data_IF_862842929132
#
_entry.id   IF_862842929132
#
_cell.length_a   1.000
_cell.length_b   1.000
_cell.length_c   1.000
_cell.angle_alpha   90.00
_cell.angle_beta   90.00
_cell.angle_gamma   90.00
#
_symmetry.space_group_name_H-M   'P 1'
#
loop_
_entity.id
_entity.type
_entity.pdbx_description
1 polymer ?
#
# COMPACT_ATOMS: atom_id res chain seq x y z
N UNK A 1 46.55 10.14 -42.18
CA UNK A 1 47.17 11.18 -42.89
C UNK A 1 46.16 12.20 -42.73
N UNK A 2 46.35 13.47 -42.19
CA UNK A 2 45.59 14.74 -42.20
C UNK A 2 44.46 14.43 -40.62
N UNK A 3 44.82 15.48 -39.51
CA UNK A 3 44.31 16.30 -39.50
C UNK A 3 43.15 17.10 -39.82
N UNK A 4 42.30 17.33 -39.08
CA UNK A 4 41.32 18.53 -38.55
C UNK A 4 40.33 18.01 -37.53
N UNK A 5 40.93 18.29 -36.25
CA UNK A 5 39.34 19.07 -35.41
C UNK A 5 39.77 19.04 -33.94
N UNK A 6 40.69 20.10 -33.77
CA UNK A 6 40.74 21.07 -32.46
C UNK A 6 39.88 22.07 -32.51
N UNK A 7 39.61 21.90 -31.10
CA UNK A 7 39.27 23.25 -30.10
C UNK A 7 37.80 23.97 -30.32
N UNK A 8 37.17 23.46 -29.46
CA UNK A 8 36.60 24.37 -29.15
C UNK A 8 35.15 24.43 -27.76
N UNK A 9 36.47 24.16 -26.55
CA UNK A 9 35.58 24.19 -25.49
C UNK A 9 35.65 26.08 -24.84
N UNK A 10 34.62 26.61 -24.79
CA UNK A 10 34.56 27.86 -24.25
C UNK A 10 35.03 27.96 -22.86
N UNK A 11 36.00 29.10 -22.29
CA UNK A 11 36.09 29.10 -20.32
C UNK A 11 34.71 29.65 -19.91
N UNK A 12 34.99 28.41 -18.36
CA UNK A 12 34.05 29.01 -18.00
C UNK A 12 34.23 30.10 -17.16
N UNK A 13 33.25 31.30 -16.86
CA UNK A 13 33.02 32.61 -16.65
C UNK A 13 33.80 32.36 -14.79
N UNK A 14 34.47 33.21 -14.62
CA UNK A 14 34.97 33.37 -13.21
C UNK A 14 33.97 33.35 -11.94
N UNK A 15 34.75 32.94 -10.74
CA UNK A 15 34.50 32.96 -9.54
C UNK A 15 34.31 34.29 -9.12
N UNK A 16 33.18 35.30 -9.31
CA UNK A 16 33.21 36.55 -8.29
C UNK A 16 33.38 35.93 -7.21
N UNK A 17 34.49 36.51 -6.57
CA UNK A 17 35.01 36.68 -4.80
C UNK A 17 33.85 38.08 -4.54
N UNK A 18 33.16 37.57 -3.75
CA UNK A 18 32.14 38.29 -3.17
C UNK A 18 32.88 38.60 -1.57
N UNK A 19 33.40 40.06 -1.35
CA UNK A 19 33.88 40.23 -0.36
C UNK A 19 32.29 40.31 0.51
N UNK A 20 32.49 39.44 1.76
CA UNK A 20 32.09 39.48 3.01
C UNK A 20 32.20 40.76 3.97
N UNK A 21 31.83 41.74 3.76
CA UNK A 21 32.02 43.14 4.77
C UNK A 21 31.07 42.94 5.86
N UNK A 22 32.16 43.05 7.22
CA UNK A 22 31.86 43.63 8.69
C UNK A 22 29.79 43.33 9.24
N UNK A 23 30.54 41.68 10.29
CA UNK A 23 29.21 41.63 10.63
C UNK A 23 29.73 40.77 11.97
N UNK A 24 30.81 41.49 12.85
CA UNK A 24 31.15 41.35 13.91
C UNK A 24 30.90 41.99 15.23
N UNK A 25 29.82 42.20 15.66
CA UNK A 25 29.35 42.25 17.16
C UNK A 25 28.39 41.76 17.17
N UNK A 26 27.74 41.01 18.41
CA UNK A 26 26.65 40.15 18.81
C UNK A 26 26.47 38.69 18.55
N UNK A 27 27.69 38.30 18.75
CA UNK A 27 27.68 36.74 19.17
C UNK A 27 29.06 36.84 20.56
N UNK A 28 28.55 36.65 21.69
CA UNK A 28 29.66 36.31 22.87
C UNK A 28 29.10 36.52 23.67
N UNK A 29 28.58 35.56 24.64
CA UNK A 29 28.40 35.92 26.29
C UNK A 29 27.03 35.58 27.24
N UNK A 30 26.29 34.74 26.41
CA UNK A 30 25.15 33.81 27.02
C UNK A 30 24.79 31.94 26.71
N UNK A 31 25.12 31.81 26.21
CA UNK A 31 25.06 30.30 25.70
C UNK A 31 25.65 29.03 25.53
N UNK A 32 26.60 29.39 26.12
CA UNK A 32 27.73 28.13 25.90
C UNK A 32 27.61 27.61 27.22
N UNK A 33 27.66 28.16 28.36
CA UNK A 33 28.06 27.28 29.62
C UNK A 33 26.47 26.64 29.91
N UNK A 34 24.98 27.04 29.72
CA UNK A 34 23.77 27.12 29.57
C UNK A 34 23.48 25.48 28.90
N UNK A 35 23.89 25.50 28.12
CA UNK A 35 24.26 23.99 26.91
C UNK A 35 24.64 22.77 27.87
N UNK A 36 25.97 22.84 28.14
CA UNK A 36 27.16 22.15 29.10
C UNK A 36 26.23 21.47 30.16
N UNK A 37 25.43 22.57 31.12
CA UNK A 37 24.21 22.03 32.43
C UNK A 37 23.15 21.54 31.72
N UNK A 38 22.80 21.31 30.60
CA UNK A 38 21.74 20.87 30.34
C UNK A 38 21.66 19.47 29.55
N UNK A 39 23.01 18.69 28.98
CA UNK A 39 23.17 17.44 28.78
C UNK A 39 24.04 17.18 29.87
N UNK A 40 24.51 17.32 31.29
CA UNK A 40 24.95 17.06 32.10
C UNK A 40 24.39 16.05 33.22
N UNK A 41 24.58 14.79 33.16
CA UNK A 41 24.18 13.53 33.96
C UNK A 41 24.02 14.27 35.51
N UNK A 42 25.11 15.27 36.31
CA UNK A 42 24.45 15.67 36.77
C UNK A 42 23.70 16.87 37.40
N UNK A 43 22.68 16.82 36.41
CA UNK A 43 21.57 18.29 36.06
C UNK A 43 20.17 17.08 35.86
N UNK A 44 20.38 15.71 36.05
CA UNK A 44 19.14 15.17 36.04
C UNK A 44 18.07 15.26 36.85
N UNK A 45 16.51 15.43 35.85
CA UNK A 45 15.91 16.16 37.19
C UNK A 45 15.00 15.08 38.34
N UNK A 46 15.65 13.15 38.25
CA UNK A 46 15.63 13.00 39.18
C UNK A 46 16.66 12.76 40.23
N UNK A 47 17.68 13.74 40.01
CA UNK A 47 19.03 14.10 41.13
C UNK A 47 18.32 15.16 42.38
N UNK A 48 18.04 15.94 41.67
CA UNK A 48 17.46 17.37 42.13
C UNK A 48 15.86 17.12 42.92
N UNK A 49 15.56 16.94 44.36
CA UNK A 49 14.70 16.84 44.66
C UNK A 49 13.01 18.07 44.85
N UNK A 50 13.81 18.62 43.99
CA UNK A 50 12.71 20.10 43.26
C UNK A 50 11.03 19.00 42.11
N UNK A 51 10.20 19.40 42.49
CA UNK A 51 9.62 18.51 41.37
C UNK A 51 9.68 19.06 40.23
N UNK A 52 9.43 18.24 39.21
CA UNK A 52 9.42 18.43 37.37
C UNK A 52 9.03 19.98 36.96
N UNK A 53 10.03 20.51 36.88
CA UNK A 53 9.97 21.97 35.90
C UNK A 53 10.09 21.42 34.35
N UNK A 54 9.04 21.86 33.74
CA UNK A 54 9.21 21.53 32.38
C UNK A 54 10.26 21.97 31.43
N UNK A 55 10.66 21.87 30.76
CA UNK A 55 11.92 22.48 29.58
C UNK A 55 10.79 23.44 29.09
N UNK A 56 11.41 25.08 29.14
CA UNK A 56 10.77 25.96 28.07
C UNK A 56 10.76 25.55 26.58
N UNK A 57 11.76 24.90 26.37
CA UNK A 57 11.48 23.86 24.58
C UNK A 57 10.91 23.37 24.64
N UNK A 58 10.46 23.00 25.40
CA UNK A 58 8.90 21.83 25.44
C UNK A 58 7.88 22.65 24.77
N UNK A 59 7.66 23.70 25.35
CA UNK A 59 7.12 24.66 25.18
C UNK A 59 6.71 25.31 23.02
N UNK A 60 8.24 25.14 22.75
CA UNK A 60 8.25 25.37 21.43
C UNK A 60 8.55 24.40 20.59
N UNK A 61 8.87 22.90 20.94
CA UNK A 61 8.42 21.67 20.86
C UNK A 61 7.01 21.62 19.83
N UNK A 62 6.26 22.32 18.89
CA UNK A 62 5.43 22.13 18.49
C UNK A 62 4.60 21.12 18.50
N UNK A 63 3.38 21.15 19.21
CA UNK A 63 2.91 19.94 19.79
C UNK A 63 2.43 19.18 18.56
N UNK A 64 3.44 18.22 17.57
CA UNK A 64 3.68 18.19 16.89
C UNK A 64 2.42 17.61 16.11
N UNK A 65 2.22 18.84 14.48
CA UNK A 65 0.90 18.79 13.48
C UNK A 65 1.04 16.98 13.15
N UNK A 66 1.36 16.35 14.01
CA UNK A 66 0.49 15.04 13.25
C UNK A 66 -0.97 15.03 13.25
N UNK A 67 -1.32 14.60 11.70
CA UNK A 67 -2.72 14.77 11.84
C UNK A 67 -3.66 13.94 12.20
N UNK A 68 -4.48 14.73 13.52
CA UNK A 68 -5.28 14.07 14.22
C UNK A 68 -6.07 12.82 13.52
N UNK A 69 -6.45 13.03 12.06
CA UNK A 69 -7.10 12.27 11.28
C UNK A 69 -7.14 10.69 11.10
N UNK A 70 -5.38 10.15 11.00
CA UNK A 70 -4.86 9.06 11.21
C UNK A 70 -4.72 7.84 11.83
N UNK A 71 -4.79 7.31 11.59
CA UNK A 71 -5.15 5.68 12.67
C UNK A 71 -3.36 5.48 12.92
N UNK A 72 -2.44 5.91 12.37
CA UNK A 72 -1.01 6.17 12.89
C UNK A 72 -1.06 6.95 14.06
N UNK A 73 -1.43 8.22 14.05
CA UNK A 73 -1.44 8.85 15.40
C UNK A 73 -1.77 8.61 16.28
N UNK A 74 -3.01 7.63 16.00
CA UNK A 74 -4.25 7.06 16.79
C UNK A 74 -3.45 5.31 17.64
N UNK A 75 -1.99 4.59 16.94
CA UNK A 75 -1.81 3.86 16.83
C UNK A 75 -0.28 4.59 18.01
N UNK A 76 0.42 4.91 17.19
CA UNK A 76 1.88 5.33 18.05
C UNK A 76 1.53 6.43 19.13
N UNK A 77 0.15 7.06 19.40
CA UNK A 77 0.02 7.32 20.58
C UNK A 77 1.02 6.67 21.90
N UNK A 78 1.07 7.91 22.86
CA UNK A 78 2.34 7.55 23.61
C UNK A 78 1.26 6.85 24.68
N UNK A 79 0.12 7.12 24.60
CA UNK A 79 -1.16 6.36 25.21
C UNK A 79 -1.59 5.09 25.37
N UNK A 80 -0.67 4.24 24.25
CA UNK A 80 -0.76 2.76 23.59
C UNK A 80 1.15 2.26 23.95
N UNK A 81 1.18 2.91 24.91
CA UNK A 81 2.67 2.45 25.65
C UNK A 81 2.74 1.16 26.45
N UNK A 82 3.19 0.07 26.02
CA UNK A 82 3.33 -1.35 27.09
C UNK A 82 3.74 -0.67 28.42
N UNK A 83 4.54 -0.04 28.47
CA UNK A 83 5.35 0.99 29.72
C UNK A 83 4.11 1.45 30.66
N UNK A 84 2.99 2.27 29.91
CA UNK A 84 1.90 3.06 31.08
C UNK A 84 0.91 2.17 31.22
N UNK A 85 0.62 0.57 31.37
CA UNK A 85 -0.32 -0.37 31.73
C UNK A 85 -1.85 -0.01 31.79
N UNK A 86 -2.58 -1.22 31.44
CA UNK A 86 -3.79 -1.71 31.71
C UNK A 86 -4.94 -1.09 31.09
N UNK A 87 -5.19 0.19 31.03
CA UNK A 87 -5.81 0.75 30.17
C UNK A 87 -5.77 0.57 28.56
N UNK A 88 -5.88 -0.80 28.42
CA UNK A 88 -5.18 -1.55 27.14
C UNK A 88 -5.30 -0.71 25.75
N UNK A 89 -4.63 -0.32 25.26
CA UNK A 89 -4.69 0.11 23.69
C UNK A 89 -5.55 -0.43 22.76
N UNK A 90 -5.84 -1.69 23.26
CA UNK A 90 -7.29 -2.52 22.46
C UNK A 90 -8.57 -1.48 22.34
N UNK A 91 -8.89 -0.80 23.50
CA UNK A 91 -10.29 0.04 23.59
C UNK A 91 -9.72 1.32 22.86
N UNK A 92 -8.94 2.35 22.39
CA UNK A 92 -8.83 3.48 21.89
C UNK A 92 -8.77 3.19 20.83
N UNK A 93 -8.08 2.05 20.06
CA UNK A 93 -8.68 2.24 18.10
C UNK A 93 -9.83 1.97 17.96
N UNK A 94 -10.47 0.63 19.18
CA UNK A 94 -12.20 0.97 18.48
C UNK A 94 -12.75 2.02 18.42
N UNK A 95 -12.36 2.75 20.02
CA UNK A 95 -13.08 3.96 20.12
C UNK A 95 -12.95 4.87 19.25
N UNK A 96 -11.62 5.46 19.10
CA UNK A 96 -11.42 6.36 17.48
C UNK A 96 -12.47 5.63 16.32
N UNK A 97 -12.23 4.49 15.96
CA UNK A 97 -12.72 4.01 14.80
C UNK A 97 -14.12 4.36 14.49
N UNK A 98 -14.64 3.83 15.57
CA UNK A 98 -16.19 4.40 16.35
C UNK A 98 -16.80 5.89 16.20
N UNK A 99 -15.75 6.60 16.91
CA UNK A 99 -16.02 8.33 16.45
C UNK A 99 -15.55 8.75 15.01
N UNK A 100 -14.79 8.43 14.49
CA UNK A 100 -14.75 8.75 13.34
C UNK A 100 -15.72 8.02 12.08
N UNK A 101 -16.29 6.86 12.29
CA UNK A 101 -17.63 6.25 11.19
C UNK A 101 -18.38 7.21 11.52
N UNK A 102 -19.10 7.52 12.95
CA UNK A 102 -20.26 8.50 13.26
C UNK A 102 -19.76 9.82 12.34
N UNK A 103 -18.98 10.16 12.38
CA UNK A 103 -18.65 11.27 11.21
C UNK A 103 -19.06 11.18 9.85
N UNK A 104 -18.84 9.76 9.09
CA UNK A 104 -18.74 9.44 7.55
C UNK A 104 -20.68 9.18 7.36
N UNK A 105 -20.76 9.44 6.52
CA UNK A 105 -22.17 9.13 5.35
C UNK A 105 -21.63 7.94 5.06
N UNK A 106 -22.88 6.99 4.85
CA UNK A 106 -22.88 5.61 4.25
C UNK A 106 -22.88 6.01 2.67
N UNK A 107 -22.87 6.88 1.87
CA UNK A 107 -22.63 6.61 1.13
C UNK A 107 -21.11 7.23 0.02
N UNK A 108 -20.99 8.02 1.03
CA UNK A 108 -19.16 8.65 1.37
C UNK A 108 -18.47 6.95 1.25
N UNK A 109 -19.12 6.19 2.11
CA UNK A 109 -18.07 5.19 2.45
C UNK A 109 -18.70 4.02 1.01
N UNK A 110 -19.76 3.85 0.67
CA UNK A 110 -19.48 3.01 -0.35
C UNK A 110 -18.82 3.38 -1.31
N UNK A 111 -18.72 4.92 -2.03
CA UNK A 111 -18.36 5.72 -2.82
C UNK A 111 -16.89 5.27 -2.65
N UNK A 112 -16.06 5.25 -1.53
CA UNK A 112 -14.69 5.28 -1.44
C UNK A 112 -14.56 3.76 -1.48
N UNK A 113 -14.77 2.99 -1.29
CA UNK A 113 -14.86 1.63 -1.53
C UNK A 113 -15.15 0.87 -3.07
N UNK A 114 -16.14 1.67 -3.41
CA UNK A 114 -15.94 1.55 -5.02
C UNK A 114 -14.31 2.56 -5.85
N UNK A 115 -14.34 3.42 -5.26
CA UNK A 115 -13.26 4.12 -5.77
C UNK A 115 -11.95 2.75 -5.94
N UNK A 116 -11.70 2.68 -4.50
CA UNK A 116 -10.45 1.52 -3.74
C UNK A 116 -10.80 0.41 -4.77
N UNK A 117 -12.02 -0.29 -4.83
CA UNK A 117 -11.80 -1.43 -6.25
C UNK A 117 -11.65 -1.03 -7.28
N UNK A 118 -12.19 -0.25 -7.70
CA UNK A 118 -11.68 0.67 -9.33
C UNK A 118 -10.03 0.93 -9.32
N UNK A 119 -9.33 1.26 -8.76
CA UNK A 119 -8.24 1.36 -8.75
C UNK A 119 -7.42 0.36 -8.72
N UNK A 120 -7.92 -0.77 -7.77
CA UNK A 120 -7.26 -2.15 -7.57
C UNK A 120 -6.94 -2.74 -9.14
N UNK A 121 -8.11 -2.92 -9.31
CA UNK A 121 -8.02 -3.60 -10.31
C UNK A 121 -6.91 -3.24 -12.29
N UNK A 122 -6.85 -2.06 -12.43
CA UNK A 122 -6.15 -1.42 -13.29
C UNK A 122 -4.26 -1.54 -13.02
N UNK A 123 -4.13 -1.48 -11.50
CA UNK A 123 -2.70 -1.57 -10.36
C UNK A 123 -2.43 -3.15 -10.80
N UNK A 124 -3.05 -3.84 -10.27
CA UNK A 124 -2.98 -5.49 -10.38
C UNK A 124 -2.23 -5.86 -12.19
N UNK A 125 -2.70 -5.11 -13.02
CA UNK A 125 -2.33 -4.96 -14.18
C UNK A 125 -0.63 -4.98 -14.41
N UNK A 126 -0.62 -3.49 -13.90
CA UNK A 126 0.52 -2.73 -14.37
C UNK A 126 1.74 -3.51 -13.37
N UNK A 127 1.51 -4.46 -12.56
CA UNK A 127 2.32 -5.38 -11.46
C UNK A 127 2.97 -6.48 -11.75
N UNK A 128 1.62 -7.25 -13.03
CA UNK A 128 1.94 -7.96 -13.87
C UNK A 128 2.92 -8.27 -14.87
N UNK A 129 2.54 -6.80 -15.50
CA UNK A 129 3.47 -6.74 -16.33
C UNK A 129 5.18 -6.37 -16.03
N UNK A 130 5.28 -5.38 -15.24
CA UNK A 130 6.61 -5.06 -14.54
C UNK A 130 7.34 -6.29 -14.35
N UNK A 131 6.80 -7.11 -13.29
CA UNK A 131 7.40 -8.56 -13.31
C UNK A 131 7.74 -9.41 -14.07
N UNK A 132 7.11 -9.53 -15.43
CA UNK A 132 7.15 -10.78 -16.36
C UNK A 132 8.64 -10.45 -17.27
N UNK A 133 9.66 -10.10 -16.86
CA UNK A 133 10.75 -9.85 -17.82
C UNK A 133 12.27 -10.45 -17.23
N UNK A 134 12.47 -11.85 -17.18
CA UNK A 134 13.80 -12.20 -17.95
C UNK A 134 13.44 -13.99 -17.45
N UNK A 135 14.02 -14.79 -18.79
CA UNK A 135 14.51 -15.95 -18.79
C UNK A 135 13.54 -16.86 -18.52
N UNK A 136 14.56 -18.34 -18.53
CA UNK A 136 13.79 -19.33 -18.39
C UNK A 136 12.71 -20.03 -17.67
N UNK A 137 12.07 -19.05 -16.79
CA UNK A 137 10.99 -18.88 -16.18
C UNK A 137 9.60 -18.75 -16.78
N UNK A 138 8.92 -18.55 -17.87
CA UNK A 138 8.09 -18.01 -18.23
C UNK A 138 6.50 -18.88 -17.87
N UNK A 139 6.65 -20.61 -17.43
CA UNK A 139 5.38 -20.91 -17.21
C UNK A 139 5.73 -20.78 -15.74
N UNK A 140 6.52 -21.14 -15.11
CA UNK A 140 6.72 -21.02 -13.83
C UNK A 140 6.33 -19.64 -13.42
N UNK A 141 6.57 -18.62 -14.00
CA UNK A 141 6.31 -17.22 -13.77
C UNK A 141 4.50 -16.75 -13.94
N UNK A 142 3.79 -17.77 -15.14
CA UNK A 142 2.70 -17.27 -15.15
C UNK A 142 1.53 -18.32 -14.38
N UNK A 143 1.99 -19.64 -13.98
CA UNK A 143 1.79 -20.58 -12.84
C UNK A 143 1.36 -20.24 -11.31
N UNK A 144 2.80 -19.47 -11.23
CA UNK A 144 3.28 -19.50 -9.84
C UNK A 144 3.15 -18.21 -8.90
N UNK A 145 3.91 -17.09 -10.18
CA UNK A 145 4.17 -15.59 -9.59
C UNK A 145 3.26 -14.78 -10.20
N UNK A 146 2.86 -14.43 -11.32
CA UNK A 146 1.77 -13.98 -11.68
C UNK A 146 0.63 -14.07 -10.83
N UNK A 147 -0.11 -15.06 -10.19
CA UNK A 147 -1.18 -15.06 -9.75
C UNK A 147 -1.04 -14.81 -8.29
N UNK A 148 0.38 -14.99 -8.02
CA UNK A 148 0.72 -14.88 -6.44
C UNK A 148 0.24 -12.67 -6.47
N UNK A 149 0.76 -12.33 -7.20
CA UNK A 149 1.03 -10.26 -7.92
C UNK A 149 -0.14 -10.52 -8.11
N UNK A 150 -1.19 -11.09 -8.88
CA UNK A 150 -2.19 -10.49 -9.25
C UNK A 150 -2.93 -10.74 -8.20
N UNK A 151 -3.59 -11.68 -7.33
CA UNK A 151 -4.65 -11.95 -6.27
C UNK A 151 -4.08 -11.18 -5.17
N UNK A 152 -2.96 -10.47 -4.94
CA UNK A 152 -2.11 -9.50 -3.77
C UNK A 152 -2.82 -8.07 -4.12
N UNK A 153 -2.18 -7.44 -5.58
CA UNK A 153 -2.63 -6.15 -5.84
C UNK A 153 -4.35 -6.09 -6.53
N UNK A 154 -4.89 -7.38 -6.44
CA UNK A 154 -6.52 -7.16 -6.58
C UNK A 154 -6.82 -6.77 -5.47
N UNK A 155 -6.79 -7.20 -4.03
CA UNK A 155 -6.97 -6.95 -2.76
C UNK A 155 -6.32 -5.82 -2.14
N UNK A 156 -5.08 -5.20 -2.95
CA UNK A 156 -4.68 -3.73 -2.32
C UNK A 156 -5.42 -2.39 -1.95
N UNK A 157 -6.47 -2.26 -2.64
CA UNK A 157 -7.11 -1.00 -2.38
C UNK A 157 -8.62 -1.73 -1.27
N UNK A 158 -8.86 -3.11 -0.99
CA UNK A 158 -9.20 -2.96 0.55
C UNK A 158 -8.08 -3.50 1.71
N UNK A 159 -6.98 -3.47 1.30
CA UNK A 159 -6.41 -3.69 2.36
C UNK A 159 -5.47 -2.19 3.25
N UNK A 160 -5.26 -1.18 1.79
CA UNK A 160 -5.53 0.34 1.99
C UNK A 160 -6.04 0.72 2.79
N UNK A 161 -7.56 0.42 2.67
CA UNK A 161 -8.59 1.23 3.58
C UNK A 161 -8.89 0.72 4.46
N UNK A 162 -8.54 -0.75 4.71
CA UNK A 162 -8.83 -1.39 6.23
C UNK A 162 -7.39 -1.02 7.20
N UNK A 163 -6.45 -0.97 6.63
CA UNK A 163 -5.34 -0.46 7.68
C UNK A 163 -5.10 1.02 7.58
N UNK A 164 -5.88 2.25 6.44
CA UNK A 164 -5.16 3.19 6.72
C UNK A 164 -7.26 3.89 7.50
N UNK A 165 -7.27 3.42 6.99
CA UNK A 165 -9.17 4.01 6.73
C UNK A 165 -10.00 2.93 7.41
N UNK A 166 -10.19 2.09 8.43
CA UNK A 166 -11.10 0.98 8.43
C UNK A 166 -12.16 1.53 9.05
N UNK A 167 -12.67 2.80 9.35
CA UNK A 167 -13.69 3.74 9.95
C UNK A 167 -14.81 3.68 8.57
N UNK A 168 -13.91 3.69 7.34
CA UNK A 168 -14.70 3.97 6.40
C UNK A 168 -15.55 2.37 6.08
N UNK A 169 -15.39 1.51 6.71
CA UNK A 169 -15.25 0.07 6.16
C UNK A 169 -16.63 -0.19 7.76
N UNK A 170 -17.74 -0.54 7.02
CA UNK A 170 -18.99 -0.72 8.46
C UNK A 170 -19.53 -2.23 8.04
N UNK A 171 -19.42 -2.53 7.18
CA UNK A 171 -20.60 -3.77 6.78
C UNK A 171 -19.66 -5.26 5.27
N UNK A 172 -19.61 -6.28 5.84
CA UNK A 172 -18.80 -7.37 4.89
C UNK A 172 -19.24 -7.13 3.53
N UNK A 173 -20.27 -7.11 3.53
CA UNK A 173 -20.41 -6.97 1.69
C UNK A 173 -19.57 -6.16 1.16
N UNK A 174 -19.32 -4.81 1.82
CA UNK A 174 -18.26 -4.14 0.93
C UNK A 174 -16.64 -4.75 0.67
N UNK A 175 -15.97 -5.93 1.35
CA UNK A 175 -15.36 -6.87 0.69
C UNK A 175 -15.51 -7.15 -0.11
N UNK A 176 -16.61 -8.22 -0.18
CA UNK A 176 -17.46 -9.27 -1.76
C UNK A 176 -17.61 -8.04 -2.26
N UNK A 177 -17.95 -6.81 -2.67
CA UNK A 177 -18.85 -6.00 -3.74
C UNK A 177 -16.86 -5.65 -4.27
N UNK A 178 -16.22 -5.37 -3.47
CA UNK A 178 -14.91 -4.47 -3.74
C UNK A 178 -14.69 -5.61 -4.69
N UNK A 179 -14.05 -6.66 -4.48
CA UNK A 179 -13.32 -8.02 -4.75
C UNK A 179 -13.82 -8.03 -6.45
N UNK A 180 -15.24 -8.05 -6.18
CA UNK A 180 -16.44 -8.80 -7.82
C UNK A 180 -15.79 -7.47 -8.76
N UNK A 181 -15.74 -6.23 -8.08
CA UNK A 181 -15.88 -5.06 -8.87
C UNK A 181 -13.69 -5.04 -9.18
N UNK A 182 -13.11 -4.96 -8.37
CA UNK A 182 -11.94 -5.44 -8.99
C UNK A 182 -11.50 -6.17 -10.10
N UNK A 183 -11.76 -7.56 -9.26
CA UNK A 183 -11.37 -8.69 -10.89
C UNK A 183 -12.23 -8.35 -11.68
N UNK A 184 -13.61 -8.03 -12.21
CA UNK A 184 -13.95 -7.53 -13.11
C UNK A 184 -13.42 -6.56 -14.03
N UNK A 185 -12.96 -5.18 -13.11
CA UNK A 185 -11.93 -4.38 -13.99
C UNK A 185 -11.21 -5.42 -14.60
N UNK A 186 -10.13 -5.80 -13.80
CA UNK A 186 -9.06 -6.48 -13.76
C UNK A 186 -9.56 -7.07 -15.09
N UNK A 187 -10.02 -7.86 -14.80
CA UNK A 187 -10.88 -9.81 -16.39
C UNK A 187 -10.63 -9.14 -17.38
N UNK A 188 -11.62 -7.65 -17.65
CA UNK A 188 -11.68 -6.73 -18.89
C UNK A 188 -10.17 -6.11 -19.30
N UNK A 189 -9.41 -5.86 -18.50
CA UNK A 189 -8.33 -5.32 -19.37
C UNK A 189 -7.38 -5.95 -19.54
N UNK A 190 -7.39 -7.37 -18.39
CA UNK A 190 -6.80 -8.61 -19.45
C UNK A 190 -7.22 -9.29 -20.47
N UNK A 191 -8.79 -9.16 -20.50
CA UNK A 191 -9.43 -10.10 -22.11
C UNK A 191 -9.01 -8.91 -23.40
N UNK A 192 -9.38 -7.75 -23.02
CA UNK A 192 -8.70 -6.99 -23.97
C UNK A 192 -7.28 -7.39 -24.91
N UNK A 193 -6.17 -7.12 -23.58
CA UNK A 193 -4.90 -7.82 -23.91
C UNK A 193 -4.84 -8.89 -24.87
N UNK A 194 -5.59 -9.89 -24.32
CA UNK A 194 -5.10 -10.99 -24.93
C UNK A 194 -5.79 -11.23 -26.26
N UNK A 195 -7.32 -10.55 -26.84
CA UNK A 195 -7.71 -10.36 -27.96
C UNK A 195 -7.67 -9.13 -28.53
N UNK A 196 -6.85 -8.07 -28.13
CA UNK A 196 -6.04 -6.99 -28.79
C UNK A 196 -4.59 -7.17 -29.30
N UNK A 197 -4.10 -7.60 -28.46
CA UNK A 197 -2.39 -7.18 -28.47
C UNK A 197 -1.79 -8.78 -28.60
N UNK A 198 -2.04 -9.67 -27.48
CA UNK A 198 -1.63 -11.16 -27.75
C UNK A 198 -1.77 -11.80 -28.11
N UNK A 199 -3.13 -12.20 -29.06
CA UNK A 199 -3.39 -13.10 -29.54
C UNK A 199 -4.04 -12.78 -30.71
N UNK A 200 -3.96 -13.25 -32.41
CA UNK A 200 -4.07 -12.92 -33.46
C UNK A 200 -5.24 -13.41 -33.88
N UNK A 201 -6.16 -13.00 -35.14
CA UNK A 201 -7.05 -14.14 -35.24
C UNK A 201 -6.77 -15.30 -35.94
N UNK A 202 -5.50 -15.17 -37.13
CA UNK A 202 -4.65 -16.42 -37.30
C UNK A 202 -3.91 -17.33 -36.42
N UNK A 203 -4.18 -17.00 -35.36
CA UNK A 203 -3.27 -17.88 -34.19
C UNK A 203 -3.91 -19.07 -33.77
N UNK A 204 -5.23 -18.84 -33.59
CA UNK A 204 -6.27 -19.65 -33.20
C UNK A 204 -7.09 -20.37 -34.08
N UNK A 205 -7.56 -21.47 -34.32
CA UNK A 205 -8.87 -22.13 -34.79
C UNK A 205 -9.83 -21.72 -35.41
N UNK A 206 -10.70 -21.16 -34.04
CA UNK A 206 -11.96 -20.36 -33.64
C UNK A 206 -11.40 -18.92 -33.34
N UNK A 207 -11.84 -17.96 -33.96
CA UNK A 207 -11.52 -16.86 -33.39
C UNK A 207 -12.60 -16.17 -32.36
N UNK A 208 -14.04 -16.63 -32.31
CA UNK A 208 -15.22 -16.08 -32.29
C UNK A 208 -15.28 -17.10 -30.59
N UNK A 209 -14.80 -18.44 -30.66
CA UNK A 209 -14.74 -19.13 -29.39
C UNK A 209 -13.94 -19.12 -28.64
N UNK A 210 -12.60 -18.34 -29.11
CA UNK A 210 -11.44 -17.89 -27.72
C UNK A 210 -11.74 -16.94 -27.57
N UNK A 211 -12.49 -15.71 -28.03
CA UNK A 211 -12.96 -14.67 -27.80
C UNK A 211 -14.33 -14.95 -26.49
N UNK A 212 -15.04 -15.91 -26.86
CA UNK A 212 -16.34 -16.20 -25.68
C UNK A 212 -15.42 -16.63 -24.61
N UNK A 213 -14.45 -17.55 -24.83
CA UNK A 213 -13.90 -18.76 -23.62
C UNK A 213 -13.23 -17.54 -22.71
N UNK A 214 -12.63 -16.47 -23.47
CA UNK A 214 -11.79 -15.43 -22.35
C UNK A 214 -12.33 -14.64 -21.41
N UNK A 215 -13.70 -14.29 -22.01
CA UNK A 215 -14.76 -13.40 -21.84
C UNK A 215 -15.81 -14.39 -20.41
N UNK A 216 -15.11 -15.55 -20.55
CA UNK A 216 -16.41 -16.61 -19.75
C UNK A 216 -15.48 -16.79 -18.76
N UNK A 217 -14.69 -17.42 -19.22
CA UNK A 217 -13.95 -18.65 -18.24
C UNK A 217 -12.96 -17.84 -17.19
N UNK A 218 -12.06 -17.04 -17.81
CA UNK A 218 -11.16 -16.45 -16.91
C UNK A 218 -11.47 -15.36 -16.14
N UNK A 219 -12.83 -14.55 -16.57
CA UNK A 219 -13.65 -14.07 -16.06
C UNK A 219 -14.21 -14.58 -14.72
N UNK A 220 -14.66 -15.44 -14.75
CA UNK A 220 -15.67 -16.21 -13.74
C UNK A 220 -14.35 -16.96 -12.50
N UNK A 221 -12.92 -17.33 -13.05
CA UNK A 221 -12.52 -17.78 -12.26
C UNK A 221 -11.42 -16.18 -11.48
N UNK A 222 -11.23 -15.72 -11.84
CA UNK A 222 -10.82 -13.95 -11.37
C UNK A 222 -11.73 -13.65 -10.29
N UNK A 223 -12.68 -13.55 -10.53
CA UNK A 223 -14.00 -13.05 -9.28
C UNK A 223 -13.77 -14.22 -8.90
N UNK A 224 -13.97 -15.57 -8.72
CA UNK A 224 -13.97 -16.43 -7.90
C UNK A 224 -13.03 -16.45 -6.73
N UNK A 225 -12.10 -16.50 -7.12
CA UNK A 225 -10.81 -16.32 -6.56
C UNK A 225 -10.22 -14.74 -5.69
N UNK A 226 -10.67 -13.79 -6.23
CA UNK A 226 -11.01 -12.70 -5.87
C UNK A 226 -11.65 -12.63 -4.36
N UNK A 227 -13.17 -13.00 -4.97
CA UNK A 227 -13.86 -13.26 -3.68
C UNK A 227 -13.42 -14.62 -2.40
N UNK A 228 -12.70 -15.21 -2.55
CA UNK A 228 -12.13 -16.24 -1.60
C UNK A 228 -11.35 -15.26 -0.70
N UNK A 229 -10.23 -14.38 -1.83
CA UNK A 229 -9.51 -13.53 -0.65
C UNK A 229 -10.04 -12.59 -0.16
N UNK A 230 -11.67 -12.11 -0.64
CA UNK A 230 -12.22 -10.73 -0.14
C UNK A 230 -12.57 -11.82 1.60
N UNK A 231 -12.50 -13.05 1.75
CA UNK A 231 -13.08 -13.26 2.67
C UNK A 231 -11.99 -13.44 3.98
N UNK A 232 -10.85 -13.68 3.42
CA UNK A 232 -9.94 -13.42 4.50
C UNK A 232 -9.74 -11.67 4.75
N UNK A 233 -9.80 -10.78 4.08
CA UNK A 233 -10.20 -9.64 4.65
C UNK A 233 -11.41 -9.50 5.51
N UNK A 234 -12.51 -9.88 5.45
CA UNK A 234 -13.66 -9.63 6.33
C UNK A 234 -13.28 -10.74 7.91
N UNK A 235 -12.79 -11.96 7.19
CA UNK A 235 -12.06 -11.78 9.31
C UNK A 235 -10.79 -11.52 9.49
N UNK A 236 -10.53 -10.62 9.04
CA UNK A 236 -9.31 -9.47 9.61
C UNK A 236 -9.98 -8.49 10.12
N UNK A 237 -10.82 -7.84 9.51
CA UNK A 237 -12.06 -6.68 9.52
C UNK A 237 -12.59 -6.92 10.68
N UNK A 238 -13.93 -8.56 10.88
CA UNK A 238 -14.17 -8.77 12.10
C UNK A 238 -13.25 -8.85 13.31
N UNK A 239 -11.97 -9.12 13.45
CA UNK A 239 -11.40 -9.38 14.39
C UNK A 239 -10.44 -7.92 14.98
N UNK A 240 -10.27 -7.29 14.19
CA UNK A 240 -9.91 -5.42 14.44
C UNK A 240 -11.12 -4.94 15.34
N UNK A 241 -12.39 -5.26 14.65
CA UNK A 241 -13.75 -4.66 15.70
C UNK A 241 -14.15 -5.35 16.56
N UNK A 242 -13.92 -6.81 16.78
CA UNK A 242 -14.07 -7.57 17.90
C UNK A 242 -13.07 -7.26 19.20
N UNK A 243 -11.55 -7.04 18.59
CA UNK A 243 -10.02 -7.03 19.63
C UNK A 243 -9.98 -5.15 19.63
N UNK A 244 -10.62 -4.52 18.65
CA UNK A 244 -10.29 -2.95 18.69
C UNK A 244 -8.63 -2.71 18.37
N UNK A 245 -8.06 -3.12 17.80
CA UNK A 245 -6.52 -3.70 17.56
C UNK A 245 -6.33 -3.62 15.68
N UNK A 246 -5.35 -2.90 15.49
CA UNK A 246 -4.72 -2.64 14.44
C UNK A 246 -5.33 -3.86 13.42
N UNK A 247 -5.36 -3.85 11.99
CA UNK A 247 -5.96 -5.14 11.21
C UNK A 247 -4.56 -5.52 11.07
N UNK A 248 -4.70 -7.06 11.37
CA UNK A 248 -3.74 -8.24 11.39
C UNK A 248 -4.04 -9.19 9.82
N UNK A 249 -2.97 -8.60 8.80
CA UNK A 249 -3.59 -9.33 7.54
C UNK A 249 -2.69 -10.74 7.79
N UNK A 250 -1.72 -11.20 8.55
CA UNK A 250 -1.92 -12.47 9.23
C UNK A 250 -3.29 -13.50 8.87
N UNK A 251 -4.46 -12.97 9.34
CA UNK A 251 -5.68 -13.32 9.85
C UNK A 251 -5.97 -13.59 8.11
N UNK A 252 -5.65 -13.13 7.19
CA UNK A 252 -5.92 -13.48 6.04
C UNK A 252 -5.14 -14.37 5.00
N UNK A 253 -3.71 -14.72 5.79
CA UNK A 253 -3.21 -15.64 4.47
C UNK A 253 -3.23 -16.81 3.89
N UNK A 254 -4.48 -17.91 4.70
CA UNK A 254 -4.57 -19.06 3.93
C UNK A 254 -5.92 -18.45 3.09
N UNK A 255 -6.46 -17.38 3.36
CA UNK A 255 -7.46 -17.22 2.36
C UNK A 255 -6.92 -16.76 0.85
N UNK A 256 -5.85 -15.77 1.28
CA UNK A 256 -4.81 -15.36 0.26
C UNK A 256 -4.13 -16.68 -0.62
N UNK A 257 -3.21 -17.40 0.47
CA UNK A 257 -2.87 -19.28 -0.43
C UNK A 257 -4.23 -19.63 -1.30
N UNK A 258 -5.14 -20.07 -0.82
CA UNK A 258 -6.50 -20.82 -1.58
C UNK A 258 -6.42 -19.72 -2.77
N UNK A 259 -6.87 -18.66 -2.77
CA UNK A 259 -6.99 -17.54 -4.34
C UNK A 259 -6.23 -17.84 -5.20
N UNK A 260 -5.17 -17.79 -4.97
CA UNK A 260 -3.59 -18.02 -5.10
C UNK A 260 -3.20 -19.49 -6.35
N UNK A 261 -3.77 -20.29 -5.02
CA UNK A 261 -3.65 -21.40 -5.63
C UNK A 261 -5.05 -21.81 -6.96
N UNK A 262 -6.09 -21.77 -6.45
CA UNK A 262 -7.09 -21.46 -7.50
C UNK A 262 -6.84 -21.01 -8.77
N UNK A 263 -6.30 -19.77 -8.57
CA UNK A 263 -5.84 -19.41 -9.81
C UNK A 263 -4.63 -19.76 -10.54
N UNK A 264 -3.75 -20.44 -10.00
CA UNK A 264 -2.60 -20.91 -10.55
C UNK A 264 -2.66 -22.51 -10.95
N UNK A 265 -3.89 -23.13 -10.68
CA UNK A 265 -3.96 -23.95 -10.84
C UNK A 265 -4.80 -24.20 -12.55
N UNK A 266 -5.81 -22.85 -12.30
CA UNK A 266 -6.38 -22.60 -13.56
C UNK A 266 -5.53 -22.17 -14.42
N UNK A 267 -4.18 -21.29 -14.37
CA UNK A 267 -3.24 -21.01 -15.55
C UNK A 267 -2.59 -22.72 -16.05
N UNK A 268 -2.17 -23.57 -14.76
CA UNK A 268 -1.57 -24.74 -15.09
C UNK A 268 -2.69 -25.51 -16.60
N UNK A 269 -4.23 -25.39 -15.80
CA UNK A 269 -4.56 -26.22 -16.69
C UNK A 269 -4.69 -25.62 -18.10
N UNK A 270 -5.23 -24.04 -18.17
CA UNK A 270 -5.38 -23.39 -19.22
C UNK A 270 -4.55 -23.37 -20.56
N UNK A 271 -3.44 -23.85 -20.04
CA UNK A 271 -2.32 -23.41 -21.18
C UNK A 271 -2.38 -24.74 -21.69
N UNK A 272 -2.40 -26.27 -21.50
CA UNK A 272 -2.52 -27.26 -22.43
C UNK A 272 -3.97 -27.39 -23.12
N UNK A 273 -4.81 -26.70 -22.14
CA UNK A 273 -6.40 -26.43 -23.00
C UNK A 273 -6.56 -26.05 -24.01
N UNK A 274 -5.98 -24.67 -23.69
CA UNK A 274 -6.16 -23.87 -24.72
C UNK A 274 -5.37 -23.93 -26.06
N UNK A 275 -4.00 -24.92 -25.95
CA UNK A 275 -3.51 -25.41 -26.82
C UNK A 275 -4.29 -26.61 -27.72
N UNK A 276 -5.11 -27.35 -26.54
CA UNK A 276 -6.03 -28.55 -27.85
C UNK A 276 -7.52 -28.13 -28.31
N UNK A 277 -7.19 -26.88 -27.51
CA UNK A 277 -8.95 -26.24 -28.28
C UNK A 277 -8.68 -25.33 -29.28
N UNK A 278 -7.88 -24.02 -29.25
CA UNK A 278 -7.68 -23.42 -29.68
C UNK A 278 -6.24 -22.70 -31.24
N UNK A 279 -5.29 -23.81 -30.23
CA UNK A 279 -3.95 -24.37 -31.75
C UNK A 279 -4.31 -24.68 -32.99
N UNK A 280 -3.87 -24.32 -33.97
CA UNK A 280 -3.41 -24.78 -35.24
C UNK A 280 -3.13 -25.83 -35.66
#
# INVERSE_FOLDING_TARGET
>A
MERALRDGVPPRPGAQQTRRGGGDRLRDGIEDGVKDEYFSANNEPALHGGGFKADPAERRADRSRVPRGNIEAARDSVLNEPALGATGPEGQIGAWIAERRAACSTAGNVAVTLAAALAAGPFAVVGAFLSGQRGWSGLAYMVFFAPIIEELLKQSGMVFLLERYPYRLFARWQFVVSAVVAALCFAVIENLLYTGLYVRPGDVRSWEMFVVFRWTVPTAMHVAASVVASLGLVRVWRKQQADGRPADLAAAFGYFVAAIAVHGVYNLLAIPLGYVLFAR
#
